data_IF_385254136625
#
_entry.id   IF_385254136625
#
_cell.length_a   1.000
_cell.length_b   1.000
_cell.length_c   1.000
_cell.angle_alpha   90.00
_cell.angle_beta   90.00
_cell.angle_gamma   90.00
#
_symmetry.space_group_name_H-M   'P 1'
#
loop_
_entity.id
_entity.type
_entity.pdbx_description
1 polymer ?
#
# COMPACT_ATOMS: atom_id res chain seq x y z
N UNK A 1 -28.17 -4.39 -42.99
CA UNK A 1 -28.28 -3.92 -41.44
C UNK A 1 -27.20 -3.12 -41.24
N UNK A 2 -25.72 -4.01 -41.60
CA UNK A 2 -24.84 -3.45 -41.25
C UNK A 2 -24.24 -2.26 -42.26
N UNK A 3 -24.42 -2.41 -43.47
CA UNK A 3 -24.20 -1.21 -44.34
C UNK A 3 -25.23 0.09 -43.91
N UNK A 4 -26.19 0.38 -43.23
CA UNK A 4 -26.69 1.43 -42.71
C UNK A 4 -26.40 2.07 -41.64
N UNK A 5 -25.28 1.81 -40.78
CA UNK A 5 -24.64 2.28 -39.81
C UNK A 5 -23.33 2.42 -40.37
N UNK A 6 -22.88 2.17 -41.74
CA UNK A 6 -21.70 3.11 -42.21
C UNK A 6 -22.31 3.90 -43.64
N UNK A 7 -23.40 4.09 -43.28
CA UNK A 7 -23.57 5.51 -44.30
C UNK A 7 -23.13 6.65 -44.00
N UNK A 8 -22.85 7.31 -45.02
CA UNK A 8 -21.84 8.51 -45.14
C UNK A 8 -22.68 9.58 -43.74
N UNK A 9 -23.75 9.97 -43.09
CA UNK A 9 -24.37 10.10 -42.08
C UNK A 9 -24.27 9.31 -40.86
N UNK A 10 -24.06 8.14 -40.53
CA UNK A 10 -23.75 7.26 -39.45
C UNK A 10 -22.15 6.60 -39.29
N UNK A 11 -21.32 7.00 -39.96
CA UNK A 11 -20.32 6.19 -40.22
C UNK A 11 -19.20 7.19 -39.18
N UNK A 12 -19.77 8.41 -38.71
CA UNK A 12 -18.36 8.91 -37.58
C UNK A 12 -18.44 8.49 -36.40
N UNK A 13 -20.02 8.11 -36.30
CA UNK A 13 -20.36 8.27 -35.05
C UNK A 13 -20.58 6.43 -34.49
N UNK A 14 -20.88 5.69 -35.77
CA UNK A 14 -20.01 4.38 -35.69
C UNK A 14 -18.86 3.82 -35.52
N UNK A 15 -18.15 4.79 -35.71
CA UNK A 15 -16.82 4.32 -35.37
C UNK A 15 -16.48 4.67 -33.77
N UNK A 16 -16.96 6.25 -33.76
CA UNK A 16 -16.85 6.57 -32.31
C UNK A 16 -17.16 5.79 -31.22
N UNK A 17 -18.59 4.93 -31.47
CA UNK A 17 -19.08 3.59 -30.23
C UNK A 17 -18.31 2.65 -30.47
N UNK A 18 -18.10 2.26 -31.96
CA UNK A 18 -16.64 1.14 -31.50
C UNK A 18 -15.97 1.23 -30.65
N UNK A 19 -15.06 2.77 -31.12
CA UNK A 19 -14.05 2.76 -30.15
C UNK A 19 -14.46 3.01 -28.68
N UNK A 20 -15.55 3.95 -28.49
CA UNK A 20 -16.10 4.02 -27.25
C UNK A 20 -16.25 2.33 -25.95
N UNK A 21 -16.59 1.33 -27.22
CA UNK A 21 -16.97 -0.20 -26.22
C UNK A 21 -15.56 -0.80 -26.59
N UNK A 22 -14.79 -0.66 -27.27
CA UNK A 22 -12.90 -1.18 -27.10
C UNK A 22 -12.75 -0.32 -26.29
N UNK A 23 -12.62 0.98 -25.79
CA UNK A 23 -12.08 1.26 -24.42
C UNK A 23 -12.83 0.88 -22.98
N UNK A 24 -14.33 0.51 -23.38
CA UNK A 24 -15.08 0.09 -21.64
C UNK A 24 -14.77 -0.97 -21.50
N UNK A 25 -14.01 -2.03 -22.76
CA UNK A 25 -13.77 -3.63 -22.70
C UNK A 25 -12.54 -3.71 -22.11
N UNK A 26 -11.66 -2.73 -22.69
CA UNK A 26 -10.51 -2.73 -22.11
C UNK A 26 -10.13 -2.08 -20.76
N UNK A 27 -11.06 -1.42 -19.99
CA UNK A 27 -11.02 -1.08 -18.83
C UNK A 27 -11.25 -2.46 -17.60
N UNK A 28 -12.39 -2.78 -18.42
CA UNK A 28 -13.65 -3.98 -17.38
C UNK A 28 -11.92 -4.97 -17.62
N UNK A 29 -11.47 -5.17 -18.20
CA UNK A 29 -9.68 -6.19 -18.47
C UNK A 29 -9.22 -5.55 -17.53
N UNK A 30 -8.91 -4.25 -17.36
CA UNK A 30 -7.66 -3.62 -16.58
C UNK A 30 -8.19 -3.94 -14.92
N UNK A 31 -9.46 -3.84 -14.69
CA UNK A 31 -9.76 -3.55 -13.44
C UNK A 31 -9.84 -5.12 -12.39
N UNK A 32 -10.01 -6.31 -13.51
CA UNK A 32 -9.92 -7.64 -13.63
C UNK A 32 -8.42 -7.96 -13.30
N UNK A 33 -7.43 -7.63 -13.83
CA UNK A 33 -5.76 -7.36 -14.05
C UNK A 33 -5.98 -6.65 -12.40
N UNK A 34 -6.37 -6.10 -12.21
CA UNK A 34 -6.29 -5.12 -11.09
C UNK A 34 -6.48 -6.05 -9.97
N UNK A 35 -7.33 -6.48 -9.56
CA UNK A 35 -8.45 -7.99 -9.00
C UNK A 35 -7.53 -8.74 -8.57
N UNK A 36 -6.73 -9.30 -9.81
CA UNK A 36 -5.69 -10.56 -9.69
C UNK A 36 -4.31 -10.19 -8.99
N UNK A 37 -3.77 -9.03 -9.03
CA UNK A 37 -2.96 -8.55 -8.62
C UNK A 37 -3.07 -8.42 -6.69
N UNK A 38 -4.29 -7.85 -6.42
CA UNK A 38 -4.34 -7.57 -5.24
C UNK A 38 -4.49 -9.16 -4.66
N UNK A 39 -5.34 -10.46 -5.21
CA UNK A 39 -5.63 -11.51 -4.62
C UNK A 39 -4.20 -12.42 -4.47
N UNK A 40 -3.19 -11.86 -5.58
CA UNK A 40 -1.88 -12.69 -5.34
C UNK A 40 -1.09 -11.72 -4.04
N UNK A 41 -1.11 -10.59 -4.10
CA UNK A 41 -1.11 -9.90 -3.11
C UNK A 41 -1.31 -10.60 -1.47
N UNK A 42 -2.79 -10.68 -1.44
CA UNK A 42 -3.70 -11.11 -0.23
C UNK A 42 -3.07 -12.08 -0.07
N UNK A 43 -3.07 -13.48 -0.89
CA UNK A 43 -2.55 -14.94 -0.68
C UNK A 43 -1.35 -14.53 0.26
N UNK A 44 -0.38 -14.17 -1.05
CA UNK A 44 1.30 -13.79 -0.01
C UNK A 44 1.30 -13.41 1.47
N UNK A 45 0.48 -12.30 1.82
CA UNK A 45 -0.04 -11.69 2.84
C UNK A 45 -0.35 -12.82 3.75
N UNK A 46 -1.62 -13.70 3.74
CA UNK A 46 -1.82 -14.71 4.11
C UNK A 46 -0.86 -15.40 4.64
N UNK A 47 -0.29 -16.14 3.78
CA UNK A 47 0.68 -17.14 3.51
C UNK A 47 1.63 -17.04 4.96
N UNK A 48 1.71 -15.82 4.74
CA UNK A 48 3.30 -15.34 6.24
C UNK A 48 2.63 -15.23 7.50
N UNK A 49 1.22 -14.80 7.14
CA UNK A 49 0.63 -14.55 8.80
C UNK A 49 -0.14 -15.43 9.40
N UNK A 50 -0.11 -17.01 8.61
CA UNK A 50 -0.14 -18.36 8.75
C UNK A 50 1.03 -18.96 9.32
N UNK A 51 2.06 -18.43 8.93
CA UNK A 51 3.32 -19.03 9.72
C UNK A 51 3.60 -19.13 11.29
N UNK A 52 3.71 -20.16 11.76
CA UNK A 52 4.42 -20.11 13.40
C UNK A 52 5.26 -18.64 13.83
N UNK A 53 5.65 -18.37 14.53
CA UNK A 53 6.24 -17.13 14.96
C UNK A 53 7.42 -17.73 14.80
N UNK A 54 7.83 -16.67 13.93
CA UNK A 54 9.93 -16.78 14.19
C UNK A 54 10.23 -16.60 15.37
N UNK A 55 11.36 -17.38 15.54
CA UNK A 55 12.11 -16.53 17.04
C UNK A 55 13.83 -16.35 16.06
N UNK A 56 13.77 -14.70 16.36
CA UNK A 56 15.36 -14.10 15.75
C UNK A 56 16.19 -14.44 17.17
N UNK A 57 17.42 -15.39 16.34
CA UNK A 57 18.50 -15.82 17.35
C UNK A 57 19.60 -15.82 16.65
N UNK A 58 21.25 -15.87 17.27
CA UNK A 58 22.39 -15.69 16.72
C UNK A 58 22.47 -16.53 15.32
N UNK A 59 21.72 -17.50 15.29
CA UNK A 59 21.74 -18.85 13.91
C UNK A 59 20.92 -18.37 13.23
N UNK A 60 20.04 -17.36 13.19
CA UNK A 60 18.62 -17.15 12.02
C UNK A 60 18.94 -16.88 10.77
N UNK A 61 18.79 -18.24 9.66
CA UNK A 61 19.10 -17.47 8.19
C UNK A 61 18.46 -16.07 7.83
N UNK A 62 19.32 -15.12 7.67
CA UNK A 62 19.38 -13.66 7.41
C UNK A 62 18.94 -13.25 5.59
N UNK A 63 19.43 -14.26 4.92
CA UNK A 63 19.23 -14.17 3.19
C UNK A 63 17.49 -14.30 2.96
N UNK A 64 16.76 -14.76 3.96
CA UNK A 64 15.10 -15.29 3.33
C UNK A 64 14.12 -14.26 4.17
N UNK A 65 14.85 -13.44 5.02
CA UNK A 65 13.84 -12.63 6.10
C UNK A 65 12.77 -11.48 5.12
N UNK A 66 13.62 -10.83 4.07
CA UNK A 66 12.61 -9.95 3.68
C UNK A 66 11.70 -10.83 2.51
N UNK A 67 11.81 -12.00 2.43
CA UNK A 67 10.42 -13.00 1.88
C UNK A 67 9.58 -13.07 3.27
N UNK A 68 9.49 -13.18 4.26
CA UNK A 68 9.35 -13.21 5.42
C UNK A 68 8.38 -12.10 6.20
N UNK A 69 8.16 -11.05 5.44
CA UNK A 69 7.48 -9.42 5.47
C UNK A 69 6.00 -10.38 5.84
N UNK A 70 5.54 -9.64 6.85
CA UNK A 70 4.03 -10.04 7.48
C UNK A 70 4.09 -11.43 8.91
N UNK A 71 5.53 -12.14 8.54
CA UNK A 71 5.51 -13.08 9.49
C UNK A 71 5.87 -12.76 10.81
N UNK A 72 4.78 -13.34 12.16
CA UNK A 72 5.34 -12.55 13.26
C UNK A 72 6.77 -12.89 14.26
N UNK A 73 6.80 -12.68 14.81
CA UNK A 73 8.47 -12.72 15.25
C UNK A 73 8.71 -12.53 16.95
N UNK A 74 9.39 -12.90 17.06
CA UNK A 74 9.97 -12.82 18.29
C UNK A 74 11.66 -12.73 19.03
N UNK A 75 11.66 -11.60 19.40
CA UNK A 75 13.23 -11.64 19.85
C UNK A 75 13.60 -11.42 20.81
N UNK A 76 14.64 -11.67 21.17
CA UNK A 76 15.34 -10.72 22.97
C UNK A 76 16.60 -10.38 22.74
N UNK A 77 16.11 -9.33 23.46
CA UNK A 77 17.75 -8.37 22.83
C UNK A 77 17.84 -7.19 23.89
N UNK A 78 18.42 -6.31 23.85
CA UNK A 78 18.52 -4.63 24.67
C UNK A 78 18.63 -3.55 23.68
N UNK A 79 17.49 -3.00 23.78
CA UNK A 79 17.44 -1.55 23.25
C UNK A 79 18.31 -0.97 23.15
N UNK A 80 19.73 -0.23 22.18
CA UNK A 80 19.97 0.80 22.20
C UNK A 80 19.99 1.91 21.94
N UNK A 81 18.48 2.80 23.06
CA UNK A 81 18.28 3.97 22.69
C UNK A 81 19.05 4.99 22.40
N UNK A 82 20.61 4.67 22.32
CA UNK A 82 21.70 5.90 22.10
C UNK A 82 21.42 6.53 20.49
N UNK A 83 21.51 4.70 20.00
CA UNK A 83 21.12 4.88 18.47
C UNK A 83 19.56 4.83 18.45
N UNK A 84 18.48 5.71 18.75
CA UNK A 84 17.26 5.71 18.36
C UNK A 84 16.87 6.68 17.09
N UNK A 85 15.82 6.66 16.61
CA UNK A 85 15.80 7.61 15.80
C UNK A 85 13.98 7.71 15.55
N UNK A 86 13.63 8.78 15.13
CA UNK A 86 11.87 8.92 14.64
C UNK A 86 11.58 9.33 13.44
N UNK A 87 10.78 8.03 13.32
CA UNK A 87 9.77 8.20 11.91
C UNK A 87 9.08 9.57 12.04
N UNK A 88 9.22 10.34 11.37
CA UNK A 88 8.37 11.70 11.57
C UNK A 88 6.93 11.63 10.73
N UNK A 89 5.95 12.84 10.87
CA UNK A 89 4.90 12.84 9.49
C UNK A 89 3.65 11.61 10.40
N UNK A 90 4.27 10.97 11.09
CA UNK A 90 2.95 10.09 11.04
C UNK A 90 1.97 10.52 11.90
N UNK A 91 0.82 9.98 11.70
CA UNK A 91 -0.40 10.51 12.11
C UNK A 91 -0.56 9.27 13.31
N UNK A 92 -2.05 9.38 14.58
CA UNK A 92 -2.09 8.23 15.06
C UNK A 92 -3.79 8.71 15.36
N UNK A 93 -4.57 8.15 15.31
CA UNK A 93 -6.13 9.06 15.77
C UNK A 93 -6.05 10.56 14.98
N UNK A 94 -5.82 10.47 14.33
CA UNK A 94 -5.42 11.93 13.70
C UNK A 94 -5.03 13.30 14.76
N UNK A 95 -3.87 13.23 14.86
CA UNK A 95 -2.82 13.51 15.69
C UNK A 95 -1.87 13.38 15.37
N UNK A 96 -0.70 14.39 14.80
CA UNK A 96 0.67 14.54 14.50
C UNK A 96 1.55 13.63 15.17
N UNK A 97 2.32 13.02 15.09
CA UNK A 97 3.62 12.57 15.38
C UNK A 97 4.57 11.88 14.81
N UNK A 98 5.51 11.14 15.38
CA UNK A 98 6.41 10.32 15.80
C UNK A 98 6.11 8.78 15.67
N UNK A 99 6.83 7.98 14.92
CA UNK A 99 7.15 6.48 15.43
C UNK A 99 8.98 6.34 15.86
N UNK A 100 8.72 5.83 16.74
CA UNK A 100 10.07 5.94 17.49
C UNK A 100 10.62 4.24 17.08
N UNK A 101 11.90 4.09 16.57
CA UNK A 101 12.76 2.91 15.68
C UNK A 101 13.93 2.98 16.41
N UNK A 102 14.31 1.90 17.18
CA UNK A 102 15.04 1.62 18.14
C UNK A 102 16.07 0.34 17.58
N UNK A 103 17.28 0.64 17.97
CA UNK A 103 17.83 -0.45 17.25
C UNK A 103 17.60 -1.76 18.77
N UNK A 104 17.28 -3.11 18.15
CA UNK A 104 17.56 -3.90 19.75
C UNK A 104 18.54 -5.35 19.03
N UNK A 105 20.03 -4.89 20.04
CA UNK A 105 21.13 -5.84 20.17
C UNK A 105 20.25 -7.39 20.55
N UNK A 106 20.77 -7.79 18.94
CA UNK A 106 20.34 -9.31 19.63
C UNK A 106 20.87 -10.53 20.44
N UNK A 107 19.74 -10.80 21.31
CA UNK A 107 20.72 -11.39 22.42
C UNK A 107 22.00 -12.85 22.55
N UNK A 108 22.90 -12.75 22.57
CA UNK A 108 24.18 -13.25 21.83
C UNK A 108 24.40 -13.71 20.78
N UNK A 109 24.26 -12.01 19.77
CA UNK A 109 25.13 -11.80 18.81
C UNK A 109 25.61 -10.84 18.69
N UNK A 110 26.30 -10.39 17.30
CA UNK A 110 26.76 -8.90 17.32
C UNK A 110 25.74 -8.11 16.18
N UNK A 111 24.51 -8.57 15.51
CA UNK A 111 23.89 -7.76 14.89
C UNK A 111 22.90 -7.07 16.13
N UNK A 112 22.03 -6.50 15.25
CA UNK A 112 20.99 -6.16 16.00
C UNK A 112 20.31 -5.75 14.63
N UNK A 113 18.57 -5.87 15.40
CA UNK A 113 17.67 -5.55 14.38
C UNK A 113 16.62 -4.34 15.00
N UNK A 114 16.00 -3.27 13.75
CA UNK A 114 15.17 -1.96 13.82
C UNK A 114 13.93 -2.56 14.37
N UNK A 115 14.05 -2.09 15.61
CA UNK A 115 12.09 -1.90 16.04
C UNK A 115 11.52 -0.89 15.98
N UNK A 116 10.43 -0.70 14.96
CA UNK A 116 9.65 0.68 15.39
C UNK A 116 8.81 0.23 16.66
N UNK A 117 8.75 0.85 18.09
CA UNK A 117 8.56 0.47 18.86
C UNK A 117 6.92 1.28 19.24
N UNK A 118 6.45 2.23 18.57
CA UNK A 118 4.99 2.52 17.80
C UNK A 118 5.31 3.94 18.51
N UNK A 119 3.87 4.97 18.26
CA UNK A 119 3.58 6.15 17.93
C UNK A 119 3.82 7.03 19.18
N UNK A 120 4.72 8.21 18.84
CA UNK A 120 4.52 9.41 19.73
C UNK A 120 3.84 10.07 19.30
N UNK A 121 3.19 11.47 20.25
CA UNK A 121 2.95 12.85 19.71
C UNK A 121 4.16 13.55 19.78
N UNK A 122 3.69 14.40 18.43
CA UNK A 122 4.55 15.76 18.62
C UNK A 122 5.47 15.96 18.99
N UNK A 123 4.78 16.83 20.15
CA UNK A 123 4.95 17.57 21.11
C UNK A 123 6.28 16.66 21.92
N UNK A 124 6.32 15.42 22.13
CA UNK A 124 7.21 14.40 22.64
C UNK A 124 8.85 14.31 21.67
N UNK A 125 8.23 14.69 20.58
CA UNK A 125 9.61 14.73 19.43
C UNK A 125 10.26 15.89 19.83
N UNK A 126 9.81 17.42 20.35
CA UNK A 126 10.34 18.42 20.88
C UNK A 126 11.84 18.35 21.54
N UNK A 127 12.72 18.43 20.63
CA UNK A 127 13.87 18.50 21.65
C UNK A 127 14.30 17.46 22.30
N UNK A 128 14.42 16.41 21.21
CA UNK A 128 14.98 15.38 21.38
C UNK A 128 14.77 14.90 22.79
N UNK A 129 13.29 14.94 23.54
CA UNK A 129 12.94 14.19 24.67
C UNK A 129 12.53 12.67 24.59
N UNK A 130 12.57 12.43 23.57
CA UNK A 130 12.06 10.76 23.45
C UNK A 130 12.97 9.72 24.60
N UNK A 131 14.12 9.66 24.40
CA UNK A 131 15.05 9.18 25.43
C UNK A 131 14.34 8.40 26.99
N UNK A 132 13.15 9.77 27.38
CA UNK A 132 12.66 9.05 28.03
C UNK A 132 11.99 7.59 28.07
N UNK A 133 11.97 7.24 27.00
CA UNK A 133 10.84 6.13 26.91
C UNK A 133 12.13 4.77 26.54
N UNK A 134 12.73 5.14 26.87
CA UNK A 134 14.27 4.02 26.64
C UNK A 134 13.72 3.18 27.90
N UNK A 135 13.91 1.57 26.98
CA UNK A 135 13.50 0.54 28.41
C UNK A 135 15.23 -0.41 28.61
N UNK A 136 15.58 0.14 29.93
CA UNK A 136 16.64 -0.69 30.36
C UNK A 136 16.82 -2.16 30.32
N UNK A 137 18.05 -3.12 30.29
CA UNK A 137 18.07 -4.50 30.31
C UNK A 137 17.44 -4.78 29.03
N UNK A 138 17.30 -6.54 29.20
CA UNK A 138 17.12 -6.87 28.34
C UNK A 138 15.18 -7.81 28.27
N UNK A 139 15.14 -6.99 26.92
CA UNK A 139 13.82 -7.14 26.72
C UNK A 139 13.33 -8.59 25.69
N UNK A 140 11.82 -8.94 26.08
CA UNK A 140 11.35 -9.89 24.55
C UNK A 140 10.45 -9.15 23.83
N UNK A 141 10.68 -8.73 22.69
CA UNK A 141 10.15 -8.16 21.62
C UNK A 141 9.23 -9.19 20.87
N UNK A 142 7.68 -8.98 21.04
CA UNK A 142 6.42 -9.66 19.79
C UNK A 142 6.33 -8.60 18.54
N UNK A 143 6.35 -8.59 17.64
CA UNK A 143 6.06 -7.99 16.51
C UNK A 143 5.65 -8.79 15.51
N UNK A 144 6.18 -8.04 14.06
CA UNK A 144 5.56 -8.78 12.97
C UNK A 144 6.86 -7.96 11.72
N UNK A 145 7.54 -8.72 11.34
CA UNK A 145 8.53 -8.45 10.11
C UNK A 145 8.17 -7.72 9.04
N UNK A 146 8.91 -6.50 8.59
CA UNK A 146 8.59 -5.83 8.01
C UNK A 146 9.99 -5.52 7.33
N UNK A 147 9.57 -4.81 5.88
CA UNK A 147 10.68 -4.59 4.96
C UNK A 147 10.63 -2.93 4.67
N UNK A 148 11.85 -2.15 4.45
CA UNK A 148 12.20 -1.05 4.22
C UNK A 148 11.04 -0.60 2.54
N UNK A 149 10.17 0.18 2.86
CA UNK A 149 9.49 1.05 1.84
C UNK A 149 10.33 2.16 1.02
N UNK A 150 10.71 2.03 0.38
CA UNK A 150 10.81 3.31 -0.68
C UNK A 150 9.85 3.36 -1.06
N UNK A 151 9.27 4.75 -1.26
CA UNK A 151 7.83 4.86 -2.04
C UNK A 151 8.08 5.90 -2.84
N UNK A 152 7.75 5.06 -3.99
CA UNK A 152 7.82 5.57 -5.28
C UNK A 152 6.95 6.36 -6.01
N UNK A 153 7.04 7.46 -6.39
CA UNK A 153 6.26 8.67 -6.45
C UNK A 153 6.09 9.85 -6.90
N UNK A 154 5.49 10.64 -7.48
CA UNK A 154 5.79 12.52 -7.24
C UNK A 154 5.72 12.71 -6.12
N UNK A 155 6.10 13.81 -5.40
CA UNK A 155 5.82 14.58 -4.04
C UNK A 155 6.18 14.11 -2.68
N UNK A 156 7.07 12.55 -2.78
CA UNK A 156 7.33 11.96 -1.78
C UNK A 156 8.62 12.58 -0.93
N UNK A 157 8.77 13.27 0.47
CA UNK A 157 10.30 13.67 0.65
C UNK A 157 10.98 12.43 0.96
N UNK A 158 12.27 12.66 -0.26
CA UNK A 158 13.73 11.86 0.47
C UNK A 158 14.42 12.58 1.66
N UNK A 159 14.62 11.64 2.40
CA UNK A 159 15.37 12.05 3.85
C UNK A 159 17.16 12.57 3.01
N UNK A 160 17.81 13.65 3.24
CA UNK A 160 18.44 13.83 3.10
C UNK A 160 19.64 12.60 3.38
N UNK A 161 20.70 12.76 2.57
CA UNK A 161 22.28 11.30 3.01
C UNK A 161 22.89 12.04 4.20
N UNK A 162 23.16 11.51 5.13
CA UNK A 162 23.96 12.02 5.95
C UNK A 162 24.97 12.92 5.84
N UNK A 163 25.67 13.44 6.22
CA UNK A 163 27.25 13.98 6.19
C UNK A 163 28.00 13.66 7.10
N UNK A 164 29.19 13.01 6.19
CA UNK A 164 30.05 12.08 7.07
C UNK A 164 30.31 12.91 8.53
N UNK A 165 29.91 12.13 9.44
CA UNK A 165 30.31 12.23 10.71
C UNK A 165 29.05 13.26 11.49
N UNK A 166 28.07 13.07 10.42
CA UNK A 166 26.53 13.67 11.55
C UNK A 166 25.76 12.59 11.31
N UNK A 167 24.94 12.41 12.44
CA UNK A 167 23.41 10.95 12.33
C UNK A 167 22.08 11.88 12.01
N UNK A 168 21.46 10.79 11.24
CA UNK A 168 19.99 11.72 11.14
C UNK A 168 19.64 11.27 12.20
N UNK A 169 18.77 11.61 13.22
CA UNK A 169 18.06 11.11 14.13
C UNK A 169 16.39 10.99 13.79
N UNK A 170 15.86 11.51 12.61
CA UNK A 170 14.91 11.51 12.47
C UNK A 170 14.68 11.31 11.04
N UNK A 171 13.63 10.58 10.30
CA UNK A 171 13.72 10.01 9.46
C UNK A 171 12.11 10.04 8.91
N UNK A 172 11.75 10.26 7.25
CA UNK A 172 10.46 10.41 6.04
C UNK A 172 9.90 8.88 6.11
N UNK A 173 10.99 8.01 6.01
CA UNK A 173 10.23 6.81 5.85
C UNK A 173 11.70 5.75 6.88
N UNK A 174 11.10 4.62 6.72
CA UNK A 174 11.75 3.31 7.04
C UNK A 174 12.39 2.74 6.05
N UNK A 175 14.15 3.55 5.81
CA UNK A 175 15.27 2.81 5.10
C UNK A 175 15.90 2.31 6.10
N UNK A 176 15.88 1.04 6.56
CA UNK A 176 16.74 0.16 7.16
C UNK A 176 18.12 0.10 6.73
N UNK A 177 18.43 0.03 5.73
CA UNK A 177 20.14 0.15 4.85
C UNK A 177 20.43 1.69 5.07
N UNK A 178 19.79 2.80 4.99
CA UNK A 178 20.56 4.38 5.30
C UNK A 178 20.16 4.22 6.48
N UNK A 179 19.63 3.78 7.69
CA UNK A 179 19.54 4.06 9.31
C UNK A 179 20.70 3.09 9.22
N UNK A 180 20.71 2.10 8.77
CA UNK A 180 22.11 0.93 9.29
C UNK A 180 23.52 1.64 9.17
N UNK A 181 23.86 2.11 7.78
CA UNK A 181 24.96 2.79 7.85
C UNK A 181 25.57 3.72 8.38
N UNK A 182 24.93 4.91 9.42
CA UNK A 182 25.15 4.96 10.40
C UNK A 182 25.27 4.61 11.83
N UNK A 183 24.97 3.16 11.87
CA UNK A 183 24.79 2.23 13.51
C UNK A 183 26.39 1.84 13.25
N UNK A 184 27.11 1.21 14.59
CA UNK A 184 28.16 1.20 14.84
C UNK A 184 28.12 -0.45 14.98
N UNK A 185 27.05 -0.93 14.56
CA UNK A 185 27.15 -2.57 14.09
C UNK A 185 25.87 -2.87 13.26
N UNK A 186 26.30 -4.20 12.34
CA UNK A 186 25.06 -4.35 11.25
C UNK A 186 23.63 -4.85 11.97
N UNK A 187 22.93 -4.09 11.58
CA UNK A 187 21.41 -4.38 10.76
C UNK A 187 21.05 -5.36 10.43
N UNK A 188 20.13 -6.28 10.54
CA UNK A 188 19.46 -7.01 9.92
C UNK A 188 18.53 -6.24 8.71
N UNK A 189 18.19 -7.11 7.66
CA UNK A 189 17.54 -6.09 6.47
C UNK A 189 16.17 -5.48 6.36
N UNK A 190 15.40 -6.03 7.63
CA UNK A 190 14.43 -6.27 7.93
C UNK A 190 14.24 -5.64 9.17
N UNK A 191 12.72 -4.79 9.89
CA UNK A 191 12.62 -4.34 11.02
C UNK A 191 11.72 -5.26 11.69
N UNK A 192 11.22 -4.71 12.63
CA UNK A 192 9.97 -5.56 13.88
C UNK A 192 9.01 -4.47 13.70
N UNK A 193 7.76 -4.15 13.81
CA UNK A 193 6.44 -3.51 13.96
C UNK A 193 5.80 -4.12 15.39
N UNK A 194 6.30 -3.79 16.67
CA UNK A 194 6.10 -4.39 17.66
C UNK A 194 4.54 -4.22 18.28
N UNK A 195 4.44 -5.38 18.51
CA UNK A 195 2.95 -5.56 18.85
C UNK A 195 2.48 -5.16 20.16
N UNK A 196 1.69 -4.72 20.56
CA UNK A 196 1.04 -4.07 21.58
C UNK A 196 1.06 -5.81 23.13
N UNK A 197 2.00 -5.10 23.55
CA UNK A 197 1.94 -6.20 25.46
C UNK A 197 0.15 -6.19 25.96
N UNK A 198 0.20 -4.52 25.73
CA UNK A 198 -1.11 -4.73 26.51
C UNK A 198 -2.26 -4.30 25.71
N UNK A 199 -3.26 -3.61 26.24
CA UNK A 199 -4.34 -2.97 25.14
C UNK A 199 -3.91 -1.61 24.28
N UNK A 200 -3.89 -1.34 23.11
CA UNK A 200 -3.51 -0.37 22.01
C UNK A 200 -3.75 0.54 23.00
N UNK A 201 -2.55 1.67 22.46
CA UNK A 201 -3.33 3.14 22.97
C UNK A 201 -2.89 3.57 24.34
N UNK A 202 -2.63 2.60 25.51
CA UNK A 202 -2.78 2.92 26.94
C UNK A 202 -1.60 3.68 27.27
N UNK A 203 -0.26 3.60 26.77
CA UNK A 203 1.20 3.88 27.43
C UNK A 203 2.15 4.08 25.98
N UNK A 204 2.89 5.36 25.94
CA UNK A 204 3.92 5.37 24.74
C UNK A 204 4.79 4.85 25.46
N UNK A 205 5.18 4.88 24.13
CA UNK A 205 4.80 4.56 22.32
C UNK A 205 4.36 3.85 22.21
N UNK A 206 2.63 4.05 21.26
CA UNK A 206 1.76 3.14 20.55
C UNK A 206 1.87 2.20 20.23
N UNK A 207 2.51 1.23 20.72
CA UNK A 207 2.78 -0.09 19.78
C UNK A 207 1.35 -0.52 18.94
N UNK A 208 1.85 -0.88 18.04
CA UNK A 208 0.29 -1.25 16.92
C UNK A 208 1.13 -1.90 15.81
N UNK A 209 0.35 -2.91 15.41
CA UNK A 209 0.70 -3.33 13.87
C UNK A 209 -0.11 -2.34 13.06
N UNK A 210 0.50 -2.33 11.79
CA UNK A 210 -0.80 -1.68 10.72
C UNK A 210 -1.41 -2.23 9.97
N UNK A 211 -2.93 -1.83 10.39
CA UNK A 211 -3.51 -3.28 9.53
C UNK A 211 -3.79 -3.27 8.58
N UNK A 212 -3.81 -4.37 8.01
CA UNK A 212 -3.49 -5.16 6.82
C UNK A 212 -5.11 -5.27 6.04
N UNK A 213 -5.17 -4.40 5.14
CA UNK A 213 -6.51 -4.50 4.13
C UNK A 213 -6.55 -5.96 3.06
N UNK A 214 -6.92 -6.88 3.58
CA UNK A 214 -7.27 -8.11 2.70
C UNK A 214 -8.58 -8.28 2.04
N UNK A 215 -9.11 -7.24 1.42
CA UNK A 215 -10.26 -7.51 1.12
C UNK A 215 -9.78 -7.23 -0.59
N UNK A 216 -10.43 -7.96 -1.39
CA UNK A 216 -10.54 -7.74 -2.95
C UNK A 216 -10.74 -6.17 -3.10
N UNK A 217 -11.28 -5.27 -2.86
CA UNK A 217 -12.07 -3.66 -3.23
C UNK A 217 -13.16 -4.32 -3.76
N UNK A 218 -12.93 -2.65 -4.38
CA UNK A 218 -14.28 -3.23 -5.05
C UNK A 218 -13.83 -2.97 -6.96
N UNK A 219 -13.00 -4.11 -7.60
CA UNK A 219 -12.22 -4.33 -8.53
C UNK A 219 -13.36 -4.77 -9.64
N UNK A 220 -14.10 -5.97 -9.01
CA UNK A 220 -15.13 -7.04 -9.78
C UNK A 220 -16.11 -6.23 -9.87
N UNK A 221 -16.53 -5.67 -9.10
CA UNK A 221 -18.08 -4.51 -8.98
C UNK A 221 -17.83 -3.70 -10.63
N UNK A 222 -16.68 -3.11 -10.40
CA UNK A 222 -16.02 -1.90 -11.64
C UNK A 222 -15.98 -2.85 -12.94
N UNK A 223 -15.40 -3.98 -12.64
CA UNK A 223 -15.43 -4.61 -13.95
C UNK A 223 -16.46 -4.98 -14.44
N UNK A 224 -17.55 -5.39 -13.88
CA UNK A 224 -19.29 -5.85 -13.92
C UNK A 224 -19.90 -4.13 -14.74
N UNK A 225 -19.44 -3.59 -14.08
CA UNK A 225 -20.03 -1.82 -15.16
C UNK A 225 -19.75 -1.47 -15.91
N UNK A 226 -17.69 -1.54 -16.34
CA UNK A 226 -17.51 -1.52 -18.03
C UNK A 226 -18.26 -2.54 -18.70
N UNK A 227 -18.62 -3.38 -18.59
CA UNK A 227 -18.94 -4.65 -19.07
C UNK A 227 -20.45 -4.15 -19.34
N UNK A 228 -21.28 -3.39 -18.60
CA UNK A 228 -22.43 -3.38 -18.90
C UNK A 228 -22.38 -2.40 -19.83
N UNK A 229 -21.73 -1.01 -19.50
CA UNK A 229 -22.02 0.25 -20.03
C UNK A 229 -21.50 -0.24 -21.74
N UNK A 230 -20.22 -1.36 -22.16
CA UNK A 230 -20.31 -1.84 -23.43
C UNK A 230 -21.21 -2.26 -23.93
N UNK A 231 -21.92 -3.43 -23.43
CA UNK A 231 -23.21 -4.06 -23.36
C UNK A 231 -24.59 -2.87 -24.09
N UNK A 232 -24.79 -2.10 -23.08
CA UNK A 232 -25.53 -0.97 -23.26
C UNK A 232 -24.96 -0.07 -25.00
N UNK A 233 -24.20 0.66 -25.25
CA UNK A 233 -23.63 0.86 -26.35
C UNK A 233 -23.63 0.09 -27.73
N UNK A 234 -23.19 -1.62 -27.15
CA UNK A 234 -23.52 -2.66 -28.20
C UNK A 234 -24.85 -3.17 -28.90
N UNK A 235 -26.18 -2.77 -27.80
CA UNK A 235 -27.26 -3.01 -27.97
C UNK A 235 -27.99 -1.81 -28.40
N UNK A 236 -27.48 -0.78 -27.35
CA UNK A 236 -29.00 0.59 -27.94
C UNK A 236 -28.43 1.28 -29.18
N UNK A 237 -26.94 1.35 -28.78
CA UNK A 237 -26.62 2.31 -30.54
C UNK A 237 -26.79 1.09 -31.98
N UNK A 238 -27.59 0.61 -32.30
CA UNK A 238 -27.94 -0.19 -33.49
C UNK A 238 -29.58 -0.30 -33.29
N UNK A 239 -30.05 0.11 -32.06
CA UNK A 239 -31.29 0.30 -32.04
C UNK A 239 -32.17 1.56 -32.18
N UNK A 240 -31.38 2.85 -31.65
CA UNK A 240 -31.59 3.56 -31.65
C UNK A 240 -31.27 4.37 -33.22
N UNK A 241 -30.16 3.87 -33.88
CA UNK A 241 -30.13 4.04 -35.59
C UNK A 241 -31.29 3.53 -36.27
N UNK A 242 -31.94 2.30 -36.33
CA UNK A 242 -32.63 1.91 -36.60
C UNK A 242 -34.06 3.02 -36.55
N UNK A 243 -34.23 2.78 -35.28
CA UNK A 243 -35.40 4.33 -35.12
C UNK A 243 -35.47 5.29 -35.74
N UNK A 244 -34.38 5.89 -35.52
CA UNK A 244 -34.19 7.05 -36.39
C UNK A 244 -34.53 7.02 -37.68
N UNK A 245 -33.78 6.07 -38.53
CA UNK A 245 -34.10 5.68 -39.84
C UNK A 245 -35.41 5.64 -40.35
N UNK A 246 -36.49 4.54 -39.11
CA UNK A 246 -37.71 4.78 -39.45
C UNK A 246 -38.57 5.65 -39.43
N UNK A 247 -38.48 5.94 -38.33
CA UNK A 247 -39.30 7.98 -38.42
C UNK A 247 -38.57 8.82 -39.26
N UNK A 248 -37.47 8.78 -40.13
CA UNK A 248 -37.27 9.51 -40.77
C UNK A 248 -37.79 9.17 -42.33
N UNK A 249 -38.07 7.93 -42.45
CA UNK A 249 -38.93 7.20 -43.47
C UNK A 249 -40.85 7.38 -43.78
N UNK A 250 -40.82 7.05 -42.33
CA UNK A 250 -42.19 7.80 -42.02
C UNK A 250 -42.39 9.22 -42.55
N UNK A 251 -41.93 10.52 -42.24
CA UNK A 251 -41.85 11.36 -42.75
C UNK A 251 -41.75 11.91 -44.15
N UNK A 252 -40.83 10.77 -44.78
CA UNK A 252 -41.37 11.43 -46.19
C UNK A 252 -42.12 10.52 -46.85
N UNK A 253 -42.65 9.49 -46.43
CA UNK A 253 -43.75 8.76 -46.49
C UNK A 253 -45.16 9.59 -46.76
N UNK A 254 -45.43 10.77 -45.80
CA UNK A 254 -46.69 11.59 -45.36
C UNK A 254 -46.22 12.84 -45.81
N UNK A 255 -46.42 13.18 -46.92
CA UNK A 255 -45.64 14.45 -47.74
C UNK A 255 -47.27 15.26 -47.37
N UNK A 256 -46.91 16.90 -46.76
CA UNK A 256 -47.99 17.53 -46.49
C UNK A 256 -49.16 17.12 -47.16
N UNK A 257 -50.52 16.53 -47.18
CA UNK A 257 -51.81 16.72 -47.50
C UNK A 257 -52.63 18.15 -47.53
N UNK A 258 -51.51 19.29 -46.75
CA UNK A 258 -52.31 20.32 -46.46
C UNK A 258 -51.69 21.46 -47.60
N UNK A 259 -51.60 21.46 -48.65
CA UNK A 259 -51.42 22.34 -49.33
C UNK A 259 -52.60 22.96 -50.30
#
# INVERSE_FOLDING_TARGET
>A
MLATLFSRQWRVATILVILAIGVQVRLAVWQLDRLQERRVFNARVQDQLDQPPLTLETRTPLDELSAMEYQSVVVRGEFDSTQEVALRGQSWNGTLGARLLTPLRIAGSDRAVLVDRGWIPYEETENGRWPHYAQPGVVTVRGQLRTSRQPTGLGFRTDPTPVPGERLTAWNQVNVEAIGAQMPYPLLSVYIQQAPDTDPDTVLPYAGLSPLDLSEGSHLGYAGQWFMFAIVFAVGYPVFVRHQLREAAKHQAEPDLDG
#
